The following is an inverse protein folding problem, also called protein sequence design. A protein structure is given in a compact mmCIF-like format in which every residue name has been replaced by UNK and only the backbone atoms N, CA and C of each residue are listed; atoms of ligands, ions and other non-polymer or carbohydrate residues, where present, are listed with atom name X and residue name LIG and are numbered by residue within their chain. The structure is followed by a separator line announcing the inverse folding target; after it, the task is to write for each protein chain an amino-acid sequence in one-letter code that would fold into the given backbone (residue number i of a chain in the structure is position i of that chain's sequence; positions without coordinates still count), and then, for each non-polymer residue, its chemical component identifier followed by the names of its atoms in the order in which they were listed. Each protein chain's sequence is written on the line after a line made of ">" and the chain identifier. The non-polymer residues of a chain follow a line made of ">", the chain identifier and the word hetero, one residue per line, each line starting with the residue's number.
data_IF_889403445306
#
_entry.id   IF_889403445306
#
_cell.length_a   1.000
_cell.length_b   1.000
_cell.length_c   1.000
_cell.angle_alpha   90.00
_cell.angle_beta   90.00
_cell.angle_gamma   90.00
#
_symmetry.space_group_name_H-M   'P 1'
#
loop_
_entity.id
_entity.type
_entity.pdbx_description
1 polymer ?
#
# COMPACT_ATOMS: atom_id res chain seq x y z
N UNK A 1 3.60 34.69 51.77
CA UNK A 1 4.74 34.46 51.20
C UNK A 1 4.26 33.50 49.71
N UNK A 2 4.57 35.07 48.80
CA UNK A 2 4.20 35.35 47.16
C UNK A 2 5.60 34.65 46.92
N UNK A 3 5.19 33.63 45.90
CA UNK A 3 5.93 33.10 44.90
C UNK A 3 6.11 33.20 43.69
N UNK A 4 7.17 34.63 43.28
CA UNK A 4 6.97 34.57 41.99
C UNK A 4 7.29 34.03 40.71
N UNK A 5 6.28 33.14 40.17
CA UNK A 5 7.02 32.57 38.82
C UNK A 5 7.99 33.29 37.76
N UNK A 6 9.19 32.84 37.51
CA UNK A 6 9.89 33.79 37.29
C UNK A 6 9.53 32.96 35.52
N UNK A 7 9.60 34.03 34.22
CA UNK A 7 8.93 34.63 33.05
C UNK A 7 10.04 33.50 32.63
N UNK A 8 9.01 32.50 31.45
CA UNK A 8 10.07 31.22 30.65
C UNK A 8 10.47 32.22 29.79
N UNK A 9 12.14 31.83 29.87
CA UNK A 9 12.89 32.74 28.95
C UNK A 9 12.77 32.04 27.82
N UNK A 10 11.50 32.95 26.63
CA UNK A 10 11.70 31.88 24.76
C UNK A 10 13.41 32.15 24.16
N UNK A 11 13.57 30.94 24.51
CA UNK A 11 15.44 30.13 23.75
C UNK A 11 14.98 30.68 21.97
N UNK A 12 15.80 32.19 22.04
CA UNK A 12 15.94 32.57 20.59
C UNK A 12 16.53 31.62 20.10
N UNK A 13 16.15 30.93 18.90
CA UNK A 13 16.99 29.84 17.61
C UNK A 13 18.03 30.29 17.82
N UNK A 14 18.92 30.10 18.06
CA UNK A 14 20.73 30.09 17.70
C UNK A 14 20.90 29.78 16.57
N UNK A 15 20.92 30.58 15.37
CA UNK A 15 20.94 30.63 14.14
C UNK A 15 22.29 30.03 13.65
N UNK A 16 23.63 30.34 14.81
CA UNK A 16 24.94 29.73 14.60
C UNK A 16 24.68 28.19 14.89
N UNK A 17 24.01 27.59 15.50
CA UNK A 17 23.52 26.01 15.94
C UNK A 17 23.23 25.51 14.97
N UNK A 18 22.01 25.94 14.03
CA UNK A 18 20.95 25.73 13.08
C UNK A 18 21.51 25.73 11.58
N UNK A 19 22.65 26.82 11.34
CA UNK A 19 23.10 26.81 10.19
C UNK A 19 23.51 26.24 9.29
N UNK A 20 24.93 25.30 10.11
CA UNK A 20 25.68 24.69 9.07
C UNK A 20 24.34 23.28 8.85
N UNK A 21 24.19 23.02 9.97
CA UNK A 21 22.65 21.51 9.37
C UNK A 21 21.76 22.34 8.13
N UNK A 22 21.23 23.63 8.43
CA UNK A 22 20.54 23.71 7.24
C UNK A 22 21.05 23.30 6.10
N UNK A 23 22.65 23.95 5.99
CA UNK A 23 23.09 24.09 4.61
C UNK A 23 23.51 22.93 4.14
N UNK A 24 23.64 21.69 5.31
CA UNK A 24 24.15 20.54 4.31
C UNK A 24 22.64 19.97 4.05
N UNK A 25 21.49 20.14 4.23
CA UNK A 25 20.17 19.71 3.93
C UNK A 25 19.45 20.65 3.10
N UNK A 26 19.76 21.74 2.87
CA UNK A 26 19.46 22.62 1.74
C UNK A 26 19.27 22.36 0.03
N UNK A 27 19.95 21.46 -0.78
CA UNK A 27 20.32 20.94 -2.08
C UNK A 27 19.09 19.93 -1.72
N UNK A 28 18.89 19.24 -0.71
CA UNK A 28 17.87 18.33 -1.15
C UNK A 28 16.36 18.84 -0.61
N UNK A 29 16.47 19.94 0.57
CA UNK A 29 15.07 20.85 0.30
C UNK A 29 14.71 21.02 -0.79
N UNK A 30 15.89 22.03 -1.91
CA UNK A 30 15.79 22.72 -2.92
C UNK A 30 14.93 21.87 -3.81
N UNK A 31 15.78 20.67 -4.16
CA UNK A 31 15.22 19.42 -5.05
C UNK A 31 14.05 19.01 -5.07
N UNK A 32 13.44 18.85 -3.46
CA UNK A 32 12.01 17.96 -3.48
C UNK A 32 11.17 19.66 -3.34
N UNK A 33 11.80 20.83 -3.21
CA UNK A 33 10.54 22.05 -3.51
C UNK A 33 10.63 22.11 -4.94
N UNK A 34 11.66 21.71 -5.53
CA UNK A 34 10.96 22.27 -7.08
C UNK A 34 10.57 20.96 -8.00
N UNK A 35 10.86 19.94 -7.62
CA UNK A 35 10.74 18.91 -8.53
C UNK A 35 9.30 18.04 -7.77
N UNK A 36 9.49 17.78 -6.18
CA UNK A 36 8.13 16.99 -5.63
C UNK A 36 6.69 18.53 -5.62
N UNK A 37 6.95 19.55 -5.10
CA UNK A 37 5.91 20.76 -4.92
C UNK A 37 5.59 21.25 -5.92
N UNK A 38 7.09 21.66 -7.17
CA UNK A 38 6.37 22.44 -7.71
C UNK A 38 5.67 22.03 -9.02
N UNK A 39 5.96 20.27 -9.05
CA UNK A 39 5.36 19.55 -10.09
C UNK A 39 3.96 19.01 -9.13
N UNK A 40 3.23 19.27 -8.60
CA UNK A 40 1.90 19.12 -7.67
C UNK A 40 1.95 20.44 -7.81
N UNK A 41 1.87 21.61 -7.80
CA UNK A 41 1.84 22.92 -8.38
C UNK A 41 1.31 23.19 -9.41
N UNK A 42 1.98 22.65 -10.48
CA UNK A 42 1.61 22.62 -11.89
C UNK A 42 0.82 21.53 -12.21
N UNK A 43 0.80 20.42 -11.21
CA UNK A 43 -0.36 19.37 -11.68
C UNK A 43 -2.04 19.98 -11.47
N UNK A 44 -1.99 20.60 -10.43
CA UNK A 44 -3.12 21.26 -9.95
C UNK A 44 -3.34 22.58 -10.57
N UNK A 45 -2.77 23.53 -11.20
CA UNK A 45 -3.28 24.26 -12.28
C UNK A 45 -3.62 23.66 -13.17
N UNK A 46 -2.59 22.82 -13.57
CA UNK A 46 -3.43 22.21 -15.14
C UNK A 46 -4.79 21.41 -14.73
N UNK A 47 -5.07 20.93 -13.97
CA UNK A 47 -6.24 20.25 -13.70
C UNK A 47 -7.84 21.46 -13.65
N UNK A 48 -7.26 22.88 -13.40
CA UNK A 48 -8.21 23.34 -13.62
C UNK A 48 -8.22 24.47 -14.86
N UNK A 49 -7.55 23.77 -15.99
CA UNK A 49 -7.47 24.38 -16.98
C UNK A 49 -7.97 23.61 -17.84
N UNK A 50 -8.92 24.00 -19.47
CA UNK A 50 -9.15 23.76 -20.64
C UNK A 50 -8.04 22.74 -21.32
N UNK A 51 -7.55 21.67 -20.95
CA UNK A 51 -6.42 20.97 -21.95
C UNK A 51 -6.85 19.85 -22.34
N UNK A 52 -7.38 19.56 -23.72
CA UNK A 52 -7.77 18.92 -24.00
C UNK A 52 -7.43 18.34 -25.44
N UNK A 53 -6.59 19.30 -26.24
CA UNK A 53 -5.88 19.36 -26.78
C UNK A 53 -4.63 19.39 -27.17
N UNK A 54 -3.81 18.02 -27.85
CA UNK A 54 -2.31 18.75 -28.35
C UNK A 54 -1.29 19.99 -28.51
N UNK A 55 -2.71 20.72 -29.91
CA UNK A 55 -2.36 22.12 -29.28
C UNK A 55 -2.50 23.25 -28.04
N UNK A 56 -3.25 22.70 -27.17
CA UNK A 56 -3.30 23.16 -25.57
C UNK A 56 -1.94 22.92 -24.71
N UNK A 57 -2.00 21.80 -25.06
CA UNK A 57 -1.08 21.00 -24.15
C UNK A 57 0.71 21.60 -24.30
N UNK A 58 0.89 22.08 -25.58
CA UNK A 58 1.59 22.25 -26.56
C UNK A 58 2.20 24.21 -26.46
N UNK A 59 1.06 24.97 -26.04
CA UNK A 59 0.97 26.52 -25.80
C UNK A 59 0.86 27.02 -27.24
N UNK A 60 0.45 26.47 -27.87
CA UNK A 60 -0.05 26.87 -29.51
C UNK A 60 -1.44 27.29 -29.55
N UNK A 61 -2.17 27.03 -28.64
CA UNK A 61 -3.72 27.40 -27.98
C UNK A 61 -3.84 27.72 -26.72
N UNK A 62 -4.35 28.64 -26.84
CA UNK A 62 -4.93 29.07 -25.09
C UNK A 62 -5.58 28.44 -24.99
N UNK A 63 -5.35 28.17 -23.09
CA UNK A 63 -6.19 27.81 -22.10
C UNK A 63 -7.43 28.28 -21.23
N UNK A 64 -8.75 28.02 -21.34
CA UNK A 64 -9.32 28.90 -20.55
C UNK A 64 -9.43 27.77 -18.73
N UNK A 65 -9.58 29.14 -17.82
CA UNK A 65 -9.83 28.70 -16.57
C UNK A 65 -10.82 27.81 -16.57
N UNK A 66 -10.92 26.40 -16.29
CA UNK A 66 -12.50 26.02 -15.93
C UNK A 66 -13.04 25.67 -14.61
N UNK A 67 -12.15 26.01 -13.81
CA UNK A 67 -12.56 25.63 -12.43
C UNK A 67 -12.08 23.78 -12.10
N UNK A 68 -13.09 23.27 -11.39
CA UNK A 68 -13.85 22.32 -11.03
C UNK A 68 -14.41 21.49 -11.86
N UNK A 69 -14.73 22.10 -13.09
CA UNK A 69 -15.65 20.85 -14.38
C UNK A 69 -14.82 19.78 -14.72
N UNK A 70 -13.54 19.59 -14.73
CA UNK A 70 -13.02 18.60 -15.04
C UNK A 70 -12.86 17.56 -14.30
N UNK A 71 -13.02 18.21 -12.90
CA UNK A 71 -13.54 16.96 -12.01
C UNK A 71 -15.25 16.29 -11.70
N UNK A 72 -16.06 17.99 -11.91
CA UNK A 72 -17.43 17.08 -12.22
C UNK A 72 -17.60 16.03 -13.86
N UNK A 73 -17.10 16.44 -14.69
CA UNK A 73 -17.37 15.60 -15.56
C UNK A 73 -16.51 14.03 -14.96
N UNK A 74 -15.29 14.07 -15.18
CA UNK A 74 -14.83 13.15 -14.52
C UNK A 74 -15.07 12.10 -13.59
N UNK A 75 -16.38 12.20 -12.26
CA UNK A 75 -16.89 11.89 -11.48
C UNK A 75 -18.07 11.60 -11.81
N UNK A 76 -18.50 12.22 -13.02
CA UNK A 76 -19.79 11.96 -13.49
C UNK A 76 -19.81 11.12 -14.77
N UNK A 77 -18.86 10.14 -15.16
CA UNK A 77 -18.17 9.37 -16.02
C UNK A 77 -18.31 7.86 -15.24
N UNK A 78 -19.48 6.82 -16.02
CA UNK A 78 -19.24 5.52 -15.39
C UNK A 78 -18.06 4.74 -14.91
N UNK A 79 -17.81 4.86 -16.41
CA UNK A 79 -15.93 4.10 -16.48
C UNK A 79 -15.05 4.37 -14.96
N UNK A 80 -15.02 5.76 -15.08
CA UNK A 80 -14.14 6.25 -13.76
C UNK A 80 -14.66 5.98 -12.65
N UNK A 81 -15.60 5.92 -12.42
CA UNK A 81 -16.91 5.52 -10.75
C UNK A 81 -15.80 4.18 -10.65
N UNK A 82 -16.36 3.26 -11.69
CA UNK A 82 -16.13 2.35 -11.46
C UNK A 82 -14.46 1.65 -11.22
N UNK A 83 -13.74 2.31 -12.06
CA UNK A 83 -12.12 2.14 -11.86
C UNK A 83 -11.82 2.51 -10.75
N UNK A 84 -12.65 3.75 -9.76
CA UNK A 84 -12.85 4.41 -8.36
C UNK A 84 -12.98 3.61 -7.15
N UNK A 85 -14.22 2.36 -8.10
CA UNK A 85 -14.18 1.85 -6.56
C UNK A 85 -13.15 0.34 -6.89
N UNK A 86 -13.02 -0.08 -7.40
CA UNK A 86 -11.71 -1.26 -7.73
C UNK A 86 -10.77 -0.41 -7.38
N UNK A 87 -10.08 0.36 -7.28
CA UNK A 87 -8.93 1.13 -6.42
C UNK A 87 -9.54 0.92 -4.94
N UNK A 88 -10.44 1.31 -4.40
CA UNK A 88 -11.01 1.16 -2.97
C UNK A 88 -11.29 -0.47 -2.76
N UNK A 89 -11.46 -1.54 -3.53
CA UNK A 89 -11.89 -2.44 -3.19
C UNK A 89 -10.45 -3.06 -2.60
N UNK A 90 -9.18 -2.89 -4.05
CA UNK A 90 -8.13 -3.43 -4.11
C UNK A 90 -7.56 -2.68 -2.71
N UNK A 91 -7.19 -1.40 -2.19
CA UNK A 91 -6.64 -1.03 -1.40
C UNK A 91 -7.21 -1.45 -0.06
N UNK A 92 -8.03 -1.48 0.43
CA UNK A 92 -8.84 -2.56 1.49
C UNK A 92 -8.63 -4.12 1.73
N UNK A 93 -8.81 -4.53 0.79
CA UNK A 93 -8.40 -5.97 0.45
C UNK A 93 -6.95 -6.12 1.16
N UNK A 94 -6.04 -5.86 0.17
CA UNK A 94 -4.65 -5.47 -0.05
C UNK A 94 -3.95 -4.96 1.00
N UNK A 95 -4.43 -4.35 2.25
CA UNK A 95 -3.96 -3.63 3.23
C UNK A 95 -4.55 -4.48 4.09
N UNK A 96 -5.79 -4.66 4.32
CA UNK A 96 -6.27 -6.07 5.29
C UNK A 96 -5.39 -7.34 5.44
N UNK A 97 -5.52 -7.65 4.04
CA UNK A 97 -4.98 -8.76 3.89
C UNK A 97 -3.61 -9.01 4.17
N UNK A 98 -2.64 -7.95 3.56
CA UNK A 98 -0.94 -7.78 4.43
C UNK A 98 -0.64 -7.94 5.68
N UNK A 99 -1.89 -7.03 6.08
CA UNK A 99 -1.91 -6.43 7.87
C UNK A 99 -2.07 -8.09 8.49
N UNK A 100 -3.07 -8.80 8.01
CA UNK A 100 -4.08 -10.23 8.70
C UNK A 100 -2.69 -11.00 8.55
N UNK A 101 -1.63 -11.69 7.23
CA UNK A 101 -0.95 -12.43 6.66
C UNK A 101 0.39 -11.78 7.72
N UNK A 102 0.62 -10.87 7.03
CA UNK A 102 1.72 -10.00 8.39
C UNK A 102 1.89 -10.50 9.93
N UNK A 103 0.89 -9.91 10.38
CA UNK A 103 0.97 -10.14 11.83
C UNK A 103 0.72 -11.37 12.25
N UNK A 104 0.00 -12.67 11.35
CA UNK A 104 -0.12 -14.13 11.80
C UNK A 104 1.62 -14.61 12.04
N UNK A 105 2.38 -14.55 10.51
CA UNK A 105 3.47 -14.64 10.70
C UNK A 105 4.60 -14.11 11.48
N UNK A 106 4.74 -13.03 11.68
CA UNK A 106 5.34 -12.19 12.97
C UNK A 106 4.92 -13.05 14.42
N UNK A 107 3.44 -12.99 14.36
CA UNK A 107 3.05 -13.69 15.18
C UNK A 107 3.83 -15.61 15.81
N UNK A 108 4.10 -15.93 15.01
CA UNK A 108 4.25 -17.18 14.79
C UNK A 108 5.75 -17.57 15.40
N UNK A 109 6.58 -16.72 14.33
CA UNK A 109 8.24 -16.31 14.34
C UNK A 109 8.77 -15.74 15.58
N UNK A 110 7.79 -14.90 16.87
CA UNK A 110 7.89 -14.55 17.98
C UNK A 110 8.13 -16.10 18.50
N UNK A 111 8.02 -16.69 18.22
CA UNK A 111 8.27 -17.94 19.21
C UNK A 111 9.53 -18.49 18.98
N UNK A 112 10.33 -19.00 19.75
CA UNK A 112 11.22 -19.70 20.04
C UNK A 112 11.44 -21.10 18.87
N UNK A 113 11.62 -20.83 17.37
CA UNK A 113 11.05 -21.47 16.74
C UNK A 113 12.98 -21.91 16.22
N UNK A 114 13.13 -23.45 15.77
CA UNK A 114 14.38 -23.91 15.37
C UNK A 114 14.29 -23.13 13.83
N UNK A 115 14.94 -22.91 13.05
CA UNK A 115 15.48 -21.92 11.45
C UNK A 115 14.68 -21.01 11.53
N UNK A 116 14.13 -20.07 12.46
CA UNK A 116 13.69 -18.41 12.28
C UNK A 116 14.29 -18.20 10.85
N UNK A 117 15.25 -18.34 10.85
CA UNK A 117 16.41 -17.08 9.95
C UNK A 117 16.12 -17.95 8.17
N UNK A 118 15.37 -18.75 8.02
CA UNK A 118 15.17 -19.72 6.90
C UNK A 118 13.56 -19.30 6.44
N UNK A 119 12.93 -19.57 7.58
CA UNK A 119 11.25 -18.92 7.50
C UNK A 119 11.20 -17.04 7.26
N UNK A 120 12.09 -16.05 8.04
CA UNK A 120 11.74 -15.30 7.68
C UNK A 120 12.47 -14.90 6.24
N UNK A 121 13.22 -15.81 5.60
CA UNK A 121 13.78 -15.71 4.25
C UNK A 121 13.16 -16.09 3.02
N UNK A 122 12.49 -17.00 3.61
CA UNK A 122 11.20 -17.24 3.15
C UNK A 122 9.82 -16.42 2.72
N UNK A 123 10.00 -15.60 3.61
CA UNK A 123 8.61 -14.62 4.10
C UNK A 123 9.28 -13.89 3.23
N UNK A 124 10.11 -13.18 3.07
CA UNK A 124 10.56 -11.75 2.70
C UNK A 124 11.06 -11.80 1.33
N UNK A 125 11.42 -13.13 0.65
CA UNK A 125 11.93 -13.58 -0.91
C UNK A 125 10.60 -12.60 -1.73
N UNK A 126 9.35 -13.03 -1.59
CA UNK A 126 8.80 -12.34 -2.42
C UNK A 126 8.89 -10.82 -2.77
N UNK A 127 9.07 -9.93 -1.64
CA UNK A 127 9.44 -8.68 -1.59
C UNK A 127 10.79 -8.33 -2.89
N UNK A 128 11.59 -9.18 -2.84
CA UNK A 128 12.71 -9.01 -3.53
C UNK A 128 12.67 -9.46 -5.01
N UNK A 129 11.05 -9.69 -5.92
CA UNK A 129 10.76 -10.04 -7.02
C UNK A 129 10.28 -8.80 -7.18
N UNK A 130 10.47 -8.39 -8.96
CA UNK A 130 9.66 -7.37 -9.30
C UNK A 130 7.97 -6.99 -9.58
N UNK A 131 7.51 -6.11 -9.40
CA UNK A 131 5.78 -6.15 -9.55
C UNK A 131 5.87 -7.02 -11.36
N UNK A 132 6.72 -6.44 -11.93
CA UNK A 132 6.35 -7.09 -13.42
C UNK A 132 6.66 -8.29 -13.53
N UNK A 133 7.81 -8.91 -12.88
CA UNK A 133 7.58 -10.09 -13.05
C UNK A 133 7.02 -11.17 -12.51
N UNK A 134 6.58 -10.26 -11.15
CA UNK A 134 5.70 -11.39 -10.11
C UNK A 134 4.20 -11.38 -11.01
N UNK A 135 3.68 -9.82 -11.78
CA UNK A 135 2.78 -9.99 -12.42
C UNK A 135 2.47 -11.32 -13.65
N UNK A 136 3.31 -11.74 -14.31
CA UNK A 136 3.44 -12.65 -15.21
C UNK A 136 3.32 -13.42 -14.72
N UNK A 137 3.72 -14.13 -13.75
CA UNK A 137 3.61 -15.56 -13.11
C UNK A 137 2.23 -15.41 -12.60
N UNK A 138 1.45 -14.12 -12.41
CA UNK A 138 0.34 -14.64 -11.38
C UNK A 138 -0.56 -14.91 -12.24
N UNK A 139 -0.44 -13.56 -13.91
CA UNK A 139 -0.94 -13.90 -14.84
C UNK A 139 -1.53 -15.00 -15.24
N UNK A 140 -0.56 -15.83 -15.20
CA UNK A 140 -0.68 -17.41 -15.55
C UNK A 140 -1.28 -18.27 -14.02
N UNK A 141 -1.20 -18.22 -13.22
CA UNK A 141 -2.01 -18.65 -12.19
C UNK A 141 -3.63 -18.09 -11.98
N UNK A 142 -3.40 -17.46 -12.26
CA UNK A 142 -5.09 -16.86 -12.66
C UNK A 142 -5.68 -16.85 -13.72
N UNK A 143 -5.49 -17.64 -14.52
CA UNK A 143 -6.20 -18.17 -15.56
C UNK A 143 -7.24 -18.48 -15.33
N UNK A 144 -8.23 -18.26 -16.36
CA UNK A 144 -9.44 -17.89 -15.90
C UNK A 144 -10.62 -19.01 -16.80
N UNK A 145 -9.66 -20.10 -17.98
CA UNK A 145 -10.04 -21.14 -18.03
C UNK A 145 -9.75 -22.48 -17.27
N UNK A 146 -11.53 -22.85 -17.33
CA UNK A 146 -11.83 -24.16 -16.12
C UNK A 146 -12.01 -25.21 -17.61
N UNK A 147 -12.28 -26.32 -16.60
CA UNK A 147 -12.37 -27.95 -16.86
C UNK A 147 -10.87 -28.10 -18.00
N UNK A 148 -11.66 -29.02 -19.20
CA UNK A 148 -10.03 -29.47 -19.86
C UNK A 148 -8.79 -28.52 -19.96
N UNK A 149 -9.38 -27.39 -20.54
CA UNK A 149 -8.64 -26.04 -20.87
C UNK A 149 -7.91 -25.57 -19.54
N UNK A 150 -8.26 -25.84 -18.38
CA UNK A 150 -7.42 -25.17 -16.79
C UNK A 150 -6.18 -25.11 -16.47
N UNK A 151 -5.83 -24.23 -16.46
CA UNK A 151 -4.53 -23.49 -15.87
C UNK A 151 -4.12 -22.70 -14.88
N UNK A 152 -3.14 -23.35 -14.29
CA UNK A 152 -2.36 -22.49 -12.74
C UNK A 152 -3.36 -22.88 -11.75
N UNK A 153 -4.14 -22.12 -11.19
CA UNK A 153 -5.02 -22.71 -9.95
C UNK A 153 -6.24 -23.25 -10.12
N UNK A 154 -6.61 -22.87 -10.75
CA UNK A 154 -8.00 -23.82 -11.69
C UNK A 154 -7.78 -25.28 -12.00
N UNK A 155 -6.60 -25.24 -12.57
CA UNK A 155 -6.04 -26.77 -12.78
C UNK A 155 -5.84 -27.42 -11.70
N UNK A 156 -4.93 -26.69 -10.33
CA UNK A 156 -4.53 -27.45 -9.36
C UNK A 156 -6.11 -27.65 -8.37
N UNK A 157 -6.92 -26.85 -8.13
CA UNK A 157 -8.33 -26.96 -7.89
C UNK A 157 -8.98 -28.39 -8.47
N UNK A 158 -8.75 -28.51 -10.19
CA UNK A 158 -9.67 -29.96 -10.22
C UNK A 158 -8.81 -30.79 -9.95
N UNK A 159 -7.40 -31.20 -10.17
CA UNK A 159 -6.40 -31.93 -9.40
C UNK A 159 -6.38 -32.39 -7.73
N UNK A 160 -6.84 -31.64 -7.16
CA UNK A 160 -7.16 -31.96 -5.92
C UNK A 160 -8.81 -32.38 -5.20
N UNK A 161 -9.46 -32.55 -6.57
CA UNK A 161 -11.03 -32.22 -6.43
C UNK A 161 -11.97 -31.57 -5.57
N UNK A 162 -11.08 -30.10 -5.93
CA UNK A 162 -12.08 -28.65 -5.09
C UNK A 162 -12.07 -28.06 -6.30
N UNK A 163 -12.81 -28.63 -7.37
CA UNK A 163 -13.34 -27.59 -8.34
C UNK A 163 -14.46 -27.12 -8.32
N UNK A 164 -15.33 -26.96 -7.13
CA UNK A 164 -15.99 -25.57 -6.70
C UNK A 164 -14.94 -24.32 -6.70
N UNK A 165 -13.83 -24.38 -5.98
CA UNK A 165 -12.97 -23.37 -6.09
C UNK A 165 -12.45 -22.84 -7.49
N UNK A 166 -12.95 -23.11 -8.63
CA UNK A 166 -12.43 -22.63 -9.65
C UNK A 166 -13.26 -21.84 -9.97
N UNK A 167 -12.61 -20.64 -10.75
CA UNK A 167 -13.31 -19.13 -10.57
C UNK A 167 -13.00 -18.54 -12.06
N UNK A 168 -13.30 -17.76 -12.66
CA UNK A 168 -12.82 -16.35 -13.84
C UNK A 168 -11.98 -15.32 -13.09
N UNK A 169 -11.42 -15.73 -11.90
CA UNK A 169 -10.30 -14.60 -11.42
C UNK A 169 -10.43 -13.31 -11.93
N UNK A 170 -9.72 -12.76 -12.88
CA UNK A 170 -9.88 -11.59 -13.46
C UNK A 170 -10.59 -10.71 -14.25
N UNK A 171 -11.20 -12.03 -14.75
CA UNK A 171 -12.65 -11.87 -15.72
C UNK A 171 -13.76 -11.64 -15.31
N UNK A 172 -14.45 -11.30 -13.77
CA UNK A 172 -15.17 -11.62 -13.34
C UNK A 172 -15.12 -9.84 -12.54
N UNK A 173 -16.59 -9.49 -13.51
CA UNK A 173 -16.77 -8.40 -13.35
C UNK A 173 -17.15 -7.73 -11.85
N UNK A 174 -17.26 -8.52 -11.22
CA UNK A 174 -17.54 -7.73 -9.56
C UNK A 174 -16.32 -8.37 -8.69
N UNK A 175 -15.69 -9.27 -8.92
CA UNK A 175 -14.59 -9.29 -8.03
C UNK A 175 -13.49 -9.89 -8.23
N UNK A 176 -12.91 -9.44 -9.92
CA UNK A 176 -11.58 -9.66 -10.22
C UNK A 176 -10.59 -8.59 -9.93
N UNK A 177 -11.00 -7.42 -9.43
CA UNK A 177 -10.10 -6.82 -8.75
C UNK A 177 -9.51 -7.22 -7.39
N UNK A 178 -10.56 -8.38 -6.90
CA UNK A 178 -9.94 -8.61 -5.95
C UNK A 178 -8.93 -9.78 -5.59
N UNK A 179 -9.24 -10.21 -7.12
CA UNK A 179 -8.32 -12.12 -7.46
C UNK A 179 -6.95 -11.36 -7.45
N UNK A 180 -6.33 -10.15 -7.97
CA UNK A 180 -5.53 -9.49 -7.99
C UNK A 180 -4.70 -8.70 -6.59
N UNK A 181 -5.36 -8.76 -5.76
CA UNK A 181 -5.19 -8.33 -4.30
C UNK A 181 -4.05 -9.52 -3.82
N UNK A 182 -4.16 -10.66 -3.94
CA UNK A 182 -3.62 -12.19 -3.58
C UNK A 182 -2.30 -12.02 -3.95
N UNK A 183 -1.87 -11.97 -5.18
CA UNK A 183 -0.39 -11.53 -5.86
C UNK A 183 -0.12 -10.54 -4.65
N UNK A 184 -0.32 -9.25 -4.86
CA UNK A 184 -0.19 -7.55 -3.90
C UNK A 184 0.11 -8.29 -2.22
N UNK A 185 -0.69 -9.06 -1.72
CA UNK A 185 -0.78 -9.66 -0.53
C UNK A 185 0.87 -10.48 -0.13
N UNK A 186 0.62 -11.62 -1.35
CA UNK A 186 1.78 -12.22 -1.02
C UNK A 186 3.11 -11.79 -0.93
N UNK A 187 3.11 -10.96 -2.31
CA UNK A 187 4.44 -9.99 -2.21
C UNK A 187 4.85 -9.14 -1.00
N UNK A 188 4.13 -8.79 -0.41
CA UNK A 188 4.14 -7.25 0.88
C UNK A 188 3.70 -8.06 2.46
N UNK A 189 3.35 -9.05 2.52
CA UNK A 189 3.43 -9.67 3.76
C UNK A 189 3.92 -10.02 4.47
N UNK A 190 5.47 -10.44 3.70
CA UNK A 190 6.67 -10.49 4.40
C UNK A 190 7.54 -9.16 5.12
N UNK A 191 7.12 -8.29 4.61
CA UNK A 191 7.80 -6.47 5.13
C UNK A 191 6.85 -6.37 6.24
N UNK A 192 5.26 -6.61 6.26
CA UNK A 192 4.74 -6.33 7.11
C UNK A 192 4.84 -7.36 8.59
N UNK A 193 5.05 -8.46 8.06
CA UNK A 193 5.69 -9.57 9.18
C UNK A 193 7.00 -9.22 9.95
N UNK A 194 7.75 -8.40 9.07
CA UNK A 194 9.31 -7.88 9.60
C UNK A 194 9.11 -6.68 10.47
N UNK A 195 8.49 -5.92 9.95
CA UNK A 195 7.75 -4.59 10.88
C UNK A 195 6.88 -5.16 12.37
N UNK A 196 6.12 -6.25 12.02
CA UNK A 196 5.32 -6.57 13.27
C UNK A 196 6.19 -7.21 14.32
N UNK A 197 7.19 -8.26 13.73
CA UNK A 197 8.37 -8.89 14.33
C UNK A 197 9.27 -8.31 15.12
N UNK A 198 9.72 -7.18 14.68
CA UNK A 198 10.77 -5.96 15.31
C UNK A 198 9.60 -5.25 16.25
N UNK A 199 8.53 -5.40 15.86
CA UNK A 199 7.43 -4.66 17.54
C UNK A 199 7.04 -5.44 18.18
N UNK A 200 7.08 -6.90 18.16
CA UNK A 200 6.67 -7.60 19.46
C UNK A 200 8.49 -8.12 19.64
N UNK A 201 9.45 -7.84 19.23
CA UNK A 201 10.66 -7.91 19.97
C UNK A 201 11.23 -6.43 20.45
N UNK A 202 10.66 -5.46 20.36
CA UNK A 202 10.93 -4.86 21.10
C UNK A 202 9.90 -4.44 22.80
N UNK A 203 8.86 -5.09 22.56
CA UNK A 203 8.50 -5.47 23.64
C UNK A 203 8.91 -6.23 24.96
N UNK A 204 9.78 -5.39 26.69
CA UNK A 204 10.40 -5.72 27.22
C UNK A 204 9.72 -7.84 27.63
N UNK A 205 10.26 -8.22 28.06
CA UNK A 205 9.90 -9.31 28.56
C UNK A 205 9.63 -9.49 30.07
N UNK A 206 9.92 -8.54 30.62
CA UNK A 206 9.25 -7.54 32.05
C UNK A 206 8.11 -7.63 32.06
N UNK A 207 7.30 -7.00 30.80
CA UNK A 207 6.36 -6.58 31.15
C UNK A 207 5.38 -7.89 30.67
N UNK A 208 5.73 -8.67 29.92
CA UNK A 208 5.20 -10.12 29.69
C UNK A 208 4.96 -10.95 30.68
N UNK A 209 6.45 -11.38 31.61
CA UNK A 209 6.22 -11.89 32.95
C UNK A 209 5.73 -11.43 34.22
N UNK A 210 5.34 -9.67 34.13
CA UNK A 210 4.82 -9.62 35.47
C UNK A 210 3.06 -9.30 34.91
N UNK A 211 2.23 -9.46 33.45
CA UNK A 211 1.33 -9.69 33.42
C UNK A 211 1.08 -11.48 33.68
N UNK A 212 1.79 -12.27 33.30
CA UNK A 212 1.69 -13.39 33.95
C UNK A 212 1.94 -14.02 35.15
N UNK A 213 2.60 -13.38 36.33
CA UNK A 213 2.42 -13.07 37.29
C UNK A 213 1.18 -12.41 38.37
N UNK A 214 0.61 -11.20 37.21
CA UNK A 214 -0.66 -10.92 37.96
C UNK A 214 -2.35 -11.58 37.29
N UNK A 215 -1.96 -13.40 36.86
CA UNK A 215 -2.99 -14.38 36.76
C UNK A 215 -3.65 -13.56 35.12
N UNK A 216 -2.91 -12.37 34.20
CA UNK A 216 -3.71 -12.41 32.90
C UNK A 216 -3.38 -13.51 32.06
N UNK A 217 -4.86 -14.12 31.39
CA UNK A 217 -4.10 -14.90 30.50
C UNK A 217 -3.98 -14.39 29.16
N UNK A 218 -3.35 -15.31 28.39
CA UNK A 218 -2.55 -14.70 27.54
C UNK A 218 -3.73 -14.05 26.14
N UNK A 219 -4.70 -13.84 26.35
CA UNK A 219 -5.48 -13.19 25.62
C UNK A 219 -5.87 -11.62 26.15
N UNK A 220 -5.81 -11.28 27.55
CA UNK A 220 -5.75 -10.45 28.05
C UNK A 220 -4.17 -9.88 28.26
N UNK A 221 -3.13 -10.40 28.44
CA UNK A 221 -1.46 -10.01 27.53
C UNK A 221 -1.74 -9.15 25.95
N UNK A 222 -2.03 -10.15 25.11
CA UNK A 222 -2.50 -9.27 23.68
C UNK A 222 -3.08 -8.26 24.13
N UNK A 223 -4.38 -8.37 24.35
CA UNK A 223 -5.37 -7.36 24.11
C UNK A 223 -4.94 -6.02 24.90
N UNK A 224 -4.55 -6.07 25.98
CA UNK A 224 -3.85 -5.27 27.12
C UNK A 224 -2.18 -4.24 26.97
N UNK A 225 -1.91 -5.35 26.51
CA UNK A 225 -0.35 -4.72 26.37
C UNK A 225 0.18 -4.83 24.90
N UNK A 226 0.02 -6.13 24.36
CA UNK A 226 0.76 -6.03 22.54
C UNK A 226 0.22 -5.35 21.97
N UNK A 227 -1.10 -5.35 21.73
CA UNK A 227 -1.93 -4.78 20.70
C UNK A 227 -1.41 -3.20 21.03
N UNK A 228 -1.36 -2.40 22.19
CA UNK A 228 -1.49 -0.95 22.27
C UNK A 228 0.05 -0.58 21.60
N UNK A 229 1.33 -1.69 22.31
CA UNK A 229 2.08 -1.38 21.70
C UNK A 229 2.52 -1.50 20.07
N UNK A 230 1.64 -2.29 19.39
CA UNK A 230 1.86 -2.45 18.09
C UNK A 230 1.58 -1.79 17.02
N UNK A 231 0.47 -0.85 17.91
CA UNK A 231 -0.31 0.32 17.44
C UNK A 231 -0.09 1.35 16.28
N UNK A 232 1.63 1.66 16.63
CA UNK A 232 2.18 2.82 16.16
C UNK A 232 2.68 1.96 14.67
N UNK A 233 2.93 0.58 14.89
CA UNK A 233 3.62 -0.29 13.82
C UNK A 233 2.70 -0.64 12.76
N UNK A 234 1.36 -0.61 13.13
CA UNK A 234 0.32 -1.00 12.39
C UNK A 234 0.11 -0.06 11.64
N UNK A 235 -0.10 1.11 12.39
CA UNK A 235 -0.23 2.39 11.60
C UNK A 235 0.95 2.91 10.81
N UNK A 236 2.10 2.39 10.66
CA UNK A 236 3.13 3.26 9.80
C UNK A 236 3.01 1.66 8.58
N UNK A 237 2.57 0.69 8.95
CA UNK A 237 2.27 -0.68 8.22
C UNK A 237 1.28 -0.25 7.25
N UNK A 238 0.16 0.19 7.56
CA UNK A 238 -1.29 1.09 6.98
C UNK A 238 -1.03 2.13 6.25
N UNK A 239 0.22 3.03 6.83
CA UNK A 239 0.31 4.59 6.17
C UNK A 239 1.15 3.09 4.63
N UNK A 240 2.22 2.89 4.73
CA UNK A 240 3.31 2.66 4.06
C UNK A 240 2.55 1.49 2.68
N UNK A 241 1.87 0.75 3.14
CA UNK A 241 1.11 -0.72 2.43
C UNK A 241 0.05 0.45 1.50
N UNK A 242 -0.68 1.43 1.88
CA UNK A 242 -1.64 1.58 1.64
C UNK A 242 -1.30 3.02 1.04
N UNK A 243 -0.17 3.76 0.50
CA UNK A 243 0.28 4.32 -0.37
C UNK A 243 0.98 3.41 -1.32
N UNK A 244 1.33 2.36 -1.14
CA UNK A 244 1.76 1.22 -2.07
C UNK A 244 0.72 0.91 -3.31
N UNK A 245 -0.60 0.96 -2.39
CA UNK A 245 -1.79 0.32 -3.04
C UNK A 245 -1.80 1.67 -4.09
N UNK A 246 -2.13 2.41 -3.73
CA UNK A 246 -2.84 4.04 -5.10
C UNK A 246 -1.78 3.94 -6.27
N UNK A 247 0.06 3.33 -6.04
CA UNK A 247 0.46 3.36 -6.94
C UNK A 247 0.47 1.81 -7.57
N UNK A 248 -0.18 0.72 -7.53
CA UNK A 248 -0.09 -0.51 -8.04
C UNK A 248 -0.66 -0.34 -9.19
N UNK A 249 0.07 0.51 -10.28
CA UNK A 249 0.13 0.15 -11.95
C UNK A 249 0.42 -1.00 -12.06
N UNK A 250 1.75 -1.07 -12.45
CA UNK A 250 2.44 -2.25 -12.83
C UNK A 250 1.94 -3.30 -12.06
N UNK A 251 1.67 -4.26 -11.58
CA UNK A 251 0.82 -5.21 -11.18
C UNK A 251 -0.11 -5.79 -11.35
N UNK A 252 -0.66 -4.63 -11.46
CA UNK A 252 -1.95 -4.88 -12.07
C UNK A 252 -1.92 -4.99 -14.07
N UNK A 253 -1.28 -4.42 -14.13
CA UNK A 253 -1.05 -3.91 -15.66
C UNK A 253 -0.30 -4.66 -16.23
N UNK A 254 0.37 -5.92 -15.40
CA UNK A 254 1.44 -6.88 -16.45
C UNK A 254 0.72 -8.33 -15.73
N UNK A 255 -0.62 -8.47 -14.70
CA UNK A 255 -1.50 -9.29 -14.86
C UNK A 255 -2.68 -9.71 -15.91
N UNK A 256 -3.01 -8.01 -15.78
CA UNK A 256 -4.60 -8.24 -17.12
C UNK A 256 -4.11 -6.95 -18.14
N UNK A 257 -4.68 -6.96 -19.06
CA UNK A 257 -4.80 -6.14 -19.87
C UNK A 257 -5.17 -4.62 -19.83
N UNK A 258 -5.06 -3.82 -20.63
CA UNK A 258 -5.53 -2.03 -20.19
C UNK A 258 -6.91 -2.08 -20.93
N UNK A 259 -7.41 -3.18 -21.14
CA UNK A 259 -9.03 -3.36 -21.75
C UNK A 259 -9.80 -4.10 -20.74
N UNK A 260 -9.38 -4.51 -19.80
CA UNK A 260 -9.70 -5.51 -18.74
C UNK A 260 -10.93 -4.96 -17.50
N UNK A 261 -12.35 -4.48 -17.97
CA UNK A 261 -12.73 -3.46 -17.12
C UNK A 261 -12.92 -4.19 -15.40
N UNK A 262 -13.01 -5.43 -15.58
CA UNK A 262 -12.89 -5.90 -14.34
C UNK A 262 -11.90 -5.12 -12.79
N UNK A 263 -10.96 -5.39 -13.75
CA UNK A 263 -10.05 -5.01 -12.94
C UNK A 263 -9.09 -3.31 -13.33
N UNK A 264 -9.85 -2.63 -13.94
CA UNK A 264 -9.72 -1.29 -13.95
C UNK A 264 -9.14 -0.58 -12.84
N UNK A 265 -8.33 0.56 -13.09
CA UNK A 265 -8.17 1.31 -11.74
C UNK A 265 -7.44 2.58 -12.77
N UNK A 266 -7.93 4.34 -11.36
CA UNK A 266 -7.35 5.42 -12.10
C UNK A 266 -6.43 5.48 -12.98
N UNK A 267 -5.11 4.79 -12.83
CA UNK A 267 -3.59 4.79 -12.84
C UNK A 267 -3.55 3.79 -14.35
N UNK A 268 -4.56 2.97 -14.61
CA UNK A 268 -5.23 2.55 -15.70
C UNK A 268 -5.78 3.37 -16.99
N UNK A 269 -6.37 3.98 -16.56
CA UNK A 269 -7.42 5.02 -17.35
C UNK A 269 -6.58 6.08 -17.42
N UNK A 270 -5.81 6.77 -16.60
CA UNK A 270 -4.94 7.57 -16.98
C UNK A 270 -3.98 7.51 -18.08
N UNK A 271 -2.99 6.11 -17.93
CA UNK A 271 -2.41 5.32 -18.56
C UNK A 271 -2.34 5.37 -20.22
N UNK A 272 -4.21 5.31 -20.32
CA UNK A 272 -4.72 4.74 -22.00
C UNK A 272 -5.41 6.17 -22.35
N UNK A 273 -5.77 7.60 -21.24
CA UNK A 273 -5.37 8.96 -22.12
C UNK A 273 -4.82 9.33 -22.29
N UNK A 274 -3.34 8.56 -22.15
CA UNK A 274 -1.98 9.49 -22.95
C UNK A 274 -1.66 8.74 -23.57
#
# INVERSE_FOLDING_TARGET
>A
MSTKSAPARRRRANWRQWGPGLLLISPSIILVGVFVYGMIGININTSLLDMHTAGQVSGRRGTTVVGLSNFTTLFGNPDFRHSFINLILFTVTFLAGTLVVGFLWAWLLDRPIKGEGIFRSIFLFPMAVSFVASGVVWRWLLNSAQGEQASGLNRLFEMVGLRFLENSWTQNTTWGILAIALPAVWQLAGYVMALFLAGFRGIPDDLREAARVDGASEWQLYKSIIFPQLTPIALSAVIIIGHMSLKSFDLIMSITDQRTYSTKVPAIDMFNFM
#
